data_IF_959776582297
#
_entry.id   IF_959776582297
#
_cell.length_a   1.000
_cell.length_b   1.000
_cell.length_c   1.000
_cell.angle_alpha   90.00
_cell.angle_beta   90.00
_cell.angle_gamma   90.00
#
_symmetry.space_group_name_H-M   'P 1'
#
loop_
_entity.id
_entity.type
_entity.pdbx_description
1 polymer ?
#
# COMPACT_ATOMS: atom_id res chain seq x y z
N UNK A 1 18.85 -14.20 0.79
CA UNK A 1 17.80 -13.15 0.85
C UNK A 1 17.71 -12.89 -0.80
N UNK A 2 16.59 -12.58 -0.82
CA UNK A 2 15.97 -12.54 -2.94
C UNK A 2 15.66 -10.93 -2.33
N UNK A 3 15.66 -10.68 -3.91
CA UNK A 3 14.86 -9.04 -4.06
C UNK A 3 13.47 -8.97 -4.52
N UNK A 4 12.48 -9.05 -4.22
CA UNK A 4 11.09 -8.78 -5.37
C UNK A 4 10.30 -7.27 -4.81
N UNK A 5 9.83 -6.97 -6.34
CA UNK A 5 9.18 -5.87 -6.12
C UNK A 5 9.76 -4.79 -4.69
N UNK A 6 10.95 -4.18 -5.09
CA UNK A 6 12.07 -3.23 -3.90
C UNK A 6 12.31 -4.33 -2.81
N UNK A 7 11.77 -5.19 -2.32
CA UNK A 7 11.61 -5.86 -1.21
C UNK A 7 13.01 -6.31 -0.82
N UNK A 8 13.40 -6.93 0.63
CA UNK A 8 14.43 -7.93 0.47
C UNK A 8 13.83 -9.05 1.29
N UNK A 9 13.21 -10.47 0.40
CA UNK A 9 12.62 -12.04 1.18
C UNK A 9 13.77 -12.63 1.52
N UNK A 10 13.07 -13.18 2.68
CA UNK A 10 14.00 -14.64 2.77
C UNK A 10 13.74 -15.83 1.52
N UNK A 11 15.16 -16.30 1.42
CA UNK A 11 14.68 -17.16 0.31
C UNK A 11 13.94 -18.08 0.46
N UNK A 12 13.55 -19.01 2.06
CA UNK A 12 12.90 -19.87 2.12
C UNK A 12 11.51 -19.27 3.31
N UNK A 13 9.95 -19.16 2.66
CA UNK A 13 9.51 -18.72 3.34
C UNK A 13 8.98 -19.59 4.70
N UNK A 14 8.46 -19.53 5.96
CA UNK A 14 7.93 -19.86 6.77
C UNK A 14 6.27 -20.16 6.07
N UNK A 15 5.73 -21.25 6.51
CA UNK A 15 4.54 -21.50 5.99
C UNK A 15 3.19 -19.98 6.04
N UNK A 16 2.88 -19.22 5.45
CA UNK A 16 2.29 -18.64 5.68
C UNK A 16 0.86 -18.96 5.86
N UNK A 17 -0.04 -18.22 7.04
CA UNK A 17 -1.34 -18.82 7.61
C UNK A 17 -1.93 -18.43 6.08
N UNK A 18 -2.44 -19.47 5.58
CA UNK A 18 -3.37 -19.87 4.48
C UNK A 18 -4.79 -18.56 4.26
N UNK A 19 -4.99 -17.62 3.29
CA UNK A 19 -5.98 -17.32 3.71
C UNK A 19 -7.39 -17.72 4.06
N UNK A 20 -7.72 -17.16 4.62
CA UNK A 20 -8.96 -18.21 5.64
C UNK A 20 -10.53 -17.79 4.40
N UNK A 21 -11.24 -18.75 4.54
CA UNK A 21 -12.56 -18.47 4.11
C UNK A 21 -13.08 -17.30 4.03
N UNK A 22 -12.55 -16.55 5.49
CA UNK A 22 -13.16 -14.88 5.94
C UNK A 22 -12.69 -14.19 4.62
N UNK A 23 -11.54 -14.30 3.95
CA UNK A 23 -10.82 -13.60 3.08
C UNK A 23 -11.66 -13.51 1.96
N UNK A 24 -11.49 -15.00 1.35
CA UNK A 24 -12.71 -14.82 0.03
C UNK A 24 -14.16 -14.38 -0.18
N UNK A 25 -14.87 -14.01 1.29
CA UNK A 25 -15.70 -13.58 1.93
C UNK A 25 -15.90 -11.67 1.38
N UNK A 26 -14.72 -11.55 1.70
CA UNK A 26 -14.10 -9.69 1.27
C UNK A 26 -14.17 -9.90 -0.26
N UNK A 27 -14.41 -10.78 -1.16
CA UNK A 27 -14.34 -10.47 -2.66
C UNK A 27 -15.70 -9.39 -2.38
N UNK A 28 -17.03 -9.38 -1.96
CA UNK A 28 -18.01 -8.21 -2.14
C UNK A 28 -17.66 -7.30 -1.55
N UNK A 29 -16.70 -6.32 -0.40
CA UNK A 29 -16.21 -5.50 0.30
C UNK A 29 -15.38 -4.87 -0.62
N UNK A 30 -14.48 -5.25 -2.09
CA UNK A 30 -13.35 -4.78 -2.54
C UNK A 30 -13.35 -2.94 -2.71
N UNK A 31 -14.60 -2.40 -2.59
CA UNK A 31 -15.32 -1.42 -2.72
C UNK A 31 -15.32 -0.41 -1.30
N UNK A 32 -14.70 -1.24 -0.24
CA UNK A 32 -14.23 -0.57 0.68
C UNK A 32 -12.86 -0.67 1.45
N UNK A 33 -12.31 -1.06 0.16
CA UNK A 33 -10.33 -1.55 0.91
C UNK A 33 -10.04 0.07 0.58
N UNK A 34 -9.05 0.39 1.62
CA UNK A 34 -8.30 1.58 1.88
C UNK A 34 -7.24 0.72 2.08
N UNK A 35 -5.69 0.91 0.97
CA UNK A 35 -4.50 0.47 0.99
C UNK A 35 -3.38 1.61 1.02
N UNK A 36 -2.59 0.92 1.54
CA UNK A 36 -0.93 1.79 1.67
C UNK A 36 0.14 1.30 2.33
N UNK A 37 1.32 2.03 1.71
CA UNK A 37 2.55 1.43 1.68
C UNK A 37 3.72 2.42 1.60
N UNK A 38 4.57 2.37 2.12
CA UNK A 38 5.86 3.18 2.33
C UNK A 38 7.13 2.82 1.22
N UNK A 39 7.27 3.24 0.09
CA UNK A 39 8.79 3.27 -0.48
C UNK A 39 9.61 4.37 -0.01
N UNK A 40 10.83 3.99 -0.28
CA UNK A 40 12.03 4.95 -0.16
C UNK A 40 11.88 5.50 -1.64
N UNK A 41 11.74 6.92 -1.99
CA UNK A 41 12.48 7.53 -2.92
C UNK A 41 13.78 8.19 -2.77
N UNK A 42 14.89 7.91 -3.66
CA UNK A 42 16.25 8.37 -3.64
C UNK A 42 15.90 9.83 -4.88
N UNK A 43 16.51 10.96 -3.92
CA UNK A 43 17.38 12.14 -4.46
C UNK A 43 18.21 12.33 -3.78
N UNK A 44 19.05 12.95 -5.03
CA UNK A 44 20.09 13.77 -4.49
C UNK A 44 20.15 15.37 -3.79
N UNK A 45 20.64 15.32 -2.28
CA UNK A 45 20.47 16.35 -1.55
C UNK A 45 21.71 16.96 -1.79
N UNK A 46 22.00 18.22 -2.25
CA UNK A 46 23.11 18.74 -2.48
C UNK A 46 23.66 20.16 -0.96
N UNK A 47 22.32 20.17 -0.20
CA UNK A 47 22.74 20.36 1.62
C UNK A 47 23.40 19.64 2.82
N UNK A 48 23.31 18.35 2.04
CA UNK A 48 23.39 17.45 3.54
C UNK A 48 24.55 16.42 2.91
N UNK A 49 26.10 17.26 2.53
CA UNK A 49 27.41 16.70 2.44
C UNK A 49 27.72 15.16 2.76
N UNK A 50 26.57 14.33 3.63
CA UNK A 50 27.01 13.64 4.53
C UNK A 50 25.60 11.99 4.81
N UNK A 51 24.58 12.56 4.36
CA UNK A 51 23.60 11.79 4.22
C UNK A 51 22.25 12.05 3.41
N UNK A 52 21.94 10.39 2.38
CA UNK A 52 21.12 10.68 1.38
C UNK A 52 20.04 10.36 2.20
N UNK A 53 19.24 12.03 2.22
CA UNK A 53 17.96 12.44 3.05
C UNK A 53 16.66 11.48 2.20
N UNK A 54 16.67 9.88 2.96
CA UNK A 54 15.69 9.33 2.39
C UNK A 54 14.28 9.71 2.70
N UNK A 55 13.33 10.42 2.15
CA UNK A 55 11.88 10.64 2.18
C UNK A 55 10.97 9.39 2.09
N UNK A 56 10.51 8.95 2.94
CA UNK A 56 9.73 8.07 2.92
C UNK A 56 8.49 7.86 2.42
N UNK A 57 8.29 7.76 1.30
CA UNK A 57 6.53 8.39 0.32
C UNK A 57 5.80 7.19 0.82
N UNK A 58 4.84 7.91 2.02
CA UNK A 58 3.49 6.81 2.43
C UNK A 58 2.83 7.24 1.40
N UNK A 59 2.00 6.38 0.65
CA UNK A 59 0.60 6.40 -0.16
C UNK A 59 -0.30 5.55 0.99
N UNK A 60 -1.55 6.21 0.43
CA UNK A 60 -2.90 5.50 0.64
C UNK A 60 -4.14 6.22 0.04
N UNK A 61 -4.48 4.89 -0.75
CA UNK A 61 -5.10 4.97 -1.79
C UNK A 61 -6.41 4.07 -1.35
N UNK A 62 -7.76 4.26 -2.59
CA UNK A 62 -8.44 3.11 -2.80
C UNK A 62 -9.14 3.04 -4.62
N UNK A 63 -9.87 2.38 -4.56
CA UNK A 63 -10.09 2.06 -5.89
C UNK A 63 -11.18 3.25 -7.00
N UNK A 64 -10.94 4.21 -5.98
CA UNK A 64 -11.46 5.76 -6.64
C UNK A 64 -10.21 6.62 -6.62
N UNK A 65 -8.82 6.02 -5.88
CA UNK A 65 -7.78 7.28 -6.59
C UNK A 65 -6.70 7.39 -5.30
N UNK A 66 -6.35 7.96 -5.13
CA UNK A 66 -5.07 8.52 -3.75
C UNK A 66 -5.81 9.50 -3.08
N UNK A 67 -5.89 9.13 -1.87
CA UNK A 67 -6.48 9.33 -0.57
C UNK A 67 -5.45 10.63 0.06
N UNK A 68 -4.05 10.21 0.68
CA UNK A 68 -3.52 10.41 0.95
C UNK A 68 -1.96 10.40 0.90
N UNK A 69 -0.95 10.86 1.23
CA UNK A 69 0.29 10.39 0.86
C UNK A 69 1.68 10.73 2.34
N UNK A 70 0.97 10.75 3.48
CA UNK A 70 1.90 10.97 4.89
C UNK A 70 1.47 9.71 5.72
N UNK A 71 1.82 10.35 6.81
CA UNK A 71 1.30 9.38 8.14
C UNK A 71 -0.24 9.53 8.27
N UNK A 72 -0.53 7.42 8.62
CA UNK A 72 -1.73 6.84 8.77
C UNK A 72 -2.59 8.02 9.96
N UNK A 73 -1.76 8.73 10.69
CA UNK A 73 -2.93 9.42 11.88
C UNK A 73 -4.08 10.32 11.16
N UNK A 74 -3.53 10.96 9.97
CA UNK A 74 -3.62 12.10 8.88
C UNK A 74 -5.08 11.53 7.76
N UNK A 75 -4.61 10.46 7.37
CA UNK A 75 -5.51 9.49 6.55
C UNK A 75 -6.78 9.55 6.83
N UNK A 76 -7.35 9.38 8.07
CA UNK A 76 -9.09 9.10 8.95
C UNK A 76 -9.53 10.52 8.18
N UNK A 77 -8.52 11.34 8.54
CA UNK A 77 -9.22 13.15 8.27
C UNK A 77 -9.39 13.15 6.66
N UNK A 78 -8.70 12.57 5.70
CA UNK A 78 -8.40 13.17 4.22
C UNK A 78 -9.27 12.00 3.51
N UNK A 79 -9.51 11.33 4.26
CA UNK A 79 -10.50 10.13 4.08
C UNK A 79 -12.27 10.49 4.12
N UNK A 80 -12.37 11.53 5.22
CA UNK A 80 -13.69 11.97 5.22
C UNK A 80 -14.16 13.10 4.52
N UNK A 81 -12.91 13.54 4.16
CA UNK A 81 -12.91 14.63 3.22
C UNK A 81 -13.17 14.63 1.74
N UNK A 82 -12.57 13.59 1.12
CA UNK A 82 -12.31 12.71 0.14
C UNK A 82 -13.30 12.08 -0.30
N UNK A 83 -14.21 11.37 0.75
CA UNK A 83 -15.19 9.88 0.90
C UNK A 83 -16.16 10.17 1.53
N UNK A 84 -16.82 10.94 1.59
CA UNK A 84 -18.02 11.44 2.76
C UNK A 84 -18.79 10.41 2.51
N UNK A 85 -19.11 9.02 1.37
CA UNK A 85 -19.90 7.99 0.99
C UNK A 85 -20.09 7.11 2.26
N UNK A 86 -18.46 6.91 2.70
CA UNK A 86 -18.22 5.82 3.68
C UNK A 86 -18.73 6.33 5.48
N UNK A 87 -18.76 7.65 5.38
CA UNK A 87 -19.39 8.19 6.77
C UNK A 87 -21.03 7.87 6.72
N UNK A 88 -21.62 8.07 5.19
CA UNK A 88 -23.17 8.16 5.16
C UNK A 88 -23.63 6.49 4.89
N UNK A 89 -22.87 5.60 4.74
CA UNK A 89 -22.72 3.70 4.88
C UNK A 89 -22.86 3.45 5.71
N UNK A 90 -22.71 4.06 6.88
CA UNK A 90 -21.69 3.09 8.32
C UNK A 90 -21.02 1.92 7.56
N UNK A 91 -20.60 1.74 6.05
CA UNK A 91 -19.72 0.67 5.96
C UNK A 91 -18.70 0.83 6.32
N UNK A 92 -17.59 -0.26 7.44
CA UNK A 92 -16.46 -0.08 7.99
C UNK A 92 -15.48 -0.26 6.82
N UNK A 93 -14.45 0.70 7.18
CA UNK A 93 -13.37 1.04 6.00
C UNK A 93 -12.85 -0.51 6.73
N UNK A 94 -12.04 -1.29 5.51
CA UNK A 94 -11.02 -2.54 5.84
C UNK A 94 -10.16 -1.90 5.40
N UNK A 95 -8.57 -1.92 5.97
CA UNK A 95 -7.66 -1.62 5.80
C UNK A 95 -6.31 -2.81 5.58
N UNK A 96 -6.14 -2.30 4.72
CA UNK A 96 -4.82 -3.31 3.96
C UNK A 96 -3.27 -2.75 3.97
N UNK A 97 -2.78 -2.68 4.91
CA UNK A 97 -1.23 -2.53 5.34
C UNK A 97 -0.38 -3.61 5.80
N UNK A 98 0.84 -3.57 5.43
CA UNK A 98 1.48 -4.59 5.67
C UNK A 98 2.33 -4.33 7.99
N UNK A 99 2.58 -5.66 7.64
CA UNK A 99 2.96 -5.82 9.21
C UNK A 99 4.25 -4.93 10.03
N UNK A 100 5.05 -3.90 9.03
CA UNK A 100 5.70 -2.94 9.38
C UNK A 100 5.46 -2.88 10.77
N UNK A 101 6.85 -2.55 11.74
CA UNK A 101 6.90 -2.02 13.51
C UNK A 101 6.29 -0.92 13.81
N UNK A 102 6.19 0.25 13.00
CA UNK A 102 5.19 1.47 13.03
C UNK A 102 3.70 0.84 13.01
N UNK A 103 3.42 0.08 12.10
CA UNK A 103 1.88 -0.28 11.94
C UNK A 103 1.04 -1.44 12.84
N UNK A 104 1.79 -1.80 13.40
CA UNK A 104 1.23 -3.42 14.57
C UNK A 104 1.68 -2.80 15.67
N UNK A 105 2.26 -1.50 16.10
CA UNK A 105 2.41 -0.46 17.34
C UNK A 105 1.48 -0.72 18.24
N UNK A 106 1.12 -0.86 19.35
CA UNK A 106 -0.29 -0.76 20.44
C UNK A 106 -1.00 1.08 19.83
N UNK A 107 -0.20 1.86 20.11
CA UNK A 107 -1.09 3.19 20.08
C UNK A 107 -1.75 3.35 18.15
N UNK A 108 -0.85 2.35 17.31
CA UNK A 108 -1.77 2.50 15.43
C UNK A 108 -3.18 1.45 16.02
N UNK A 109 -2.60 0.26 16.73
CA UNK A 109 -4.21 -0.75 17.06
C UNK A 109 -5.14 0.24 17.90
N UNK A 110 -4.92 1.00 18.88
CA UNK A 110 -5.77 1.77 19.46
C UNK A 110 -6.40 2.87 18.97
N UNK A 111 -5.93 3.35 17.59
CA UNK A 111 -6.32 4.37 16.71
C UNK A 111 -7.03 3.93 15.68
N UNK A 112 -6.70 2.55 15.41
CA UNK A 112 -8.18 1.93 14.66
C UNK A 112 -9.09 1.48 15.20
N UNK A 113 -9.27 0.53 16.09
CA UNK A 113 -10.10 0.27 17.46
C UNK A 113 -11.14 1.86 17.37
N UNK A 114 -10.46 2.77 17.81
CA UNK A 114 -11.37 3.59 17.85
C UNK A 114 -12.13 3.95 16.70
N UNK A 115 -11.28 4.32 15.80
CA UNK A 115 -11.99 4.57 14.25
C UNK A 115 -13.10 3.44 13.75
N UNK A 116 -13.07 2.52 14.39
CA UNK A 116 -13.86 0.66 14.01
C UNK A 116 -13.41 0.43 12.70
N UNK A 117 -12.12 0.59 12.09
CA UNK A 117 -11.91 -0.12 11.08
C UNK A 117 -11.15 -1.35 11.03
N UNK A 118 -11.56 -2.27 9.80
CA UNK A 118 -11.14 -3.58 10.12
C UNK A 118 -9.85 -3.98 9.18
N UNK A 119 -8.91 -4.23 9.87
CA UNK A 119 -7.70 -4.69 9.45
C UNK A 119 -7.95 -5.83 8.67
N UNK A 120 -7.05 -5.81 7.70
CA UNK A 120 -6.87 -7.14 6.98
C UNK A 120 -6.00 -7.84 7.44
N UNK A 121 -5.63 -9.38 7.59
CA UNK A 121 -4.48 -10.04 8.00
C UNK A 121 -3.65 -9.55 6.96
N UNK A 122 -1.93 -9.84 6.76
CA UNK A 122 -1.57 -9.90 5.81
C UNK A 122 0.01 -10.11 6.72
N UNK A 123 -0.29 -11.55 5.60
CA UNK A 123 1.32 -12.30 5.80
C UNK A 123 2.62 -11.56 5.69
N UNK A 124 3.40 -11.94 6.92
CA UNK A 124 4.89 -11.25 6.42
C UNK A 124 5.60 -11.55 5.37
N UNK A 125 5.98 -10.72 4.77
CA UNK A 125 7.18 -11.12 3.52
C UNK A 125 5.83 -10.92 2.09
N UNK A 126 5.16 -10.68 2.29
CA UNK A 126 4.15 -10.90 0.88
C UNK A 126 3.70 -9.08 0.12
N UNK A 127 4.59 -8.70 -0.67
CA UNK A 127 4.45 -7.86 -1.50
C UNK A 127 3.77 -8.24 -2.97
N UNK A 128 3.66 -9.48 -2.84
CA UNK A 128 2.81 -10.63 -4.04
C UNK A 128 0.97 -9.76 -4.10
N UNK A 129 0.74 -9.80 -2.59
CA UNK A 129 -0.40 -9.92 -1.87
C UNK A 129 -0.96 -8.29 -1.94
N UNK A 130 0.23 -7.18 -2.19
CA UNK A 130 -0.49 -5.95 -1.43
C UNK A 130 -0.18 -4.86 -2.50
N UNK A 131 -1.38 -4.61 -2.68
CA UNK A 131 -1.88 -3.39 -4.27
C UNK A 131 -0.68 -2.50 -4.29
N UNK A 132 -0.63 -1.82 -2.92
CA UNK A 132 0.56 -1.04 -3.62
C UNK A 132 2.15 -1.27 -3.99
N UNK A 133 2.42 -2.56 -3.80
CA UNK A 133 3.92 -3.10 -4.08
C UNK A 133 3.60 -3.50 -5.71
N UNK A 134 2.43 -4.46 -5.85
CA UNK A 134 2.60 -5.19 -7.15
C UNK A 134 1.85 -4.55 -8.18
N UNK A 135 1.29 -3.13 -8.14
CA UNK A 135 0.71 -2.52 -8.85
C UNK A 135 0.97 -1.03 -8.59
N UNK A 136 0.65 -0.24 -7.77
CA UNK A 136 1.42 1.13 -7.79
C UNK A 136 2.92 1.44 -7.87
N UNK A 137 3.14 1.18 -7.28
CA UNK A 137 5.49 1.00 -7.12
C UNK A 137 5.38 0.21 -8.35
N UNK A 138 4.79 -0.53 -8.70
CA UNK A 138 5.55 -1.34 -9.92
C UNK A 138 5.29 -0.62 -11.02
N UNK A 139 4.08 -0.27 -11.16
CA UNK A 139 3.91 1.00 -12.26
C UNK A 139 4.87 2.66 -12.27
N UNK A 140 4.55 2.73 -10.93
CA UNK A 140 5.89 3.84 -10.66
C UNK A 140 7.77 3.93 -10.96
N UNK A 141 7.84 2.36 -10.71
CA UNK A 141 9.72 2.09 -10.61
C UNK A 141 9.97 2.44 -12.00
N UNK A 142 9.29 2.17 -13.54
CA UNK A 142 9.52 2.56 -14.90
C UNK A 142 10.27 3.94 -15.06
N UNK A 143 8.71 4.98 -14.36
CA UNK A 143 9.19 6.37 -14.30
C UNK A 143 10.29 7.05 -13.05
N UNK A 144 10.23 6.03 -11.97
CA UNK A 144 11.55 6.17 -11.29
C UNK A 144 13.09 6.10 -11.75
N UNK A 145 12.93 5.00 -12.35
CA UNK A 145 13.97 4.39 -13.02
C UNK A 145 15.17 5.51 -13.84
N UNK A 146 14.42 6.05 -14.37
CA UNK A 146 15.09 7.21 -15.69
C UNK A 146 15.34 8.31 -14.91
N UNK A 147 15.08 8.53 -13.70
CA UNK A 147 14.91 9.87 -13.08
C UNK A 147 15.98 10.17 -11.95
N UNK A 148 17.09 11.58 -11.90
CA UNK A 148 17.47 11.63 -10.94
C UNK A 148 16.62 12.79 -10.21
N UNK A 149 16.24 12.96 -9.18
CA UNK A 149 15.65 13.95 -8.45
C UNK A 149 16.62 14.86 -7.47
N UNK A 150 16.77 16.32 -7.92
CA UNK A 150 18.03 16.89 -7.15
C UNK A 150 17.41 17.43 -5.95
N UNK A 151 16.01 17.36 -5.70
CA UNK A 151 15.26 17.58 -4.78
C UNK A 151 14.18 17.21 -4.16
N UNK A 152 13.90 17.43 -3.04
CA UNK A 152 12.43 16.97 -2.31
C UNK A 152 11.46 17.53 -3.26
N UNK A 153 11.39 18.53 -3.15
CA UNK A 153 10.18 19.22 -4.11
C UNK A 153 9.87 19.08 -5.38
N UNK A 154 11.06 18.55 -6.30
CA UNK A 154 11.36 17.49 -7.54
C UNK A 154 10.87 16.84 -7.37
N UNK A 155 10.75 15.97 -6.48
CA UNK A 155 10.08 14.54 -6.53
C UNK A 155 8.48 14.60 -6.17
N UNK A 156 8.59 15.07 -5.28
CA UNK A 156 7.59 15.38 -4.56
C UNK A 156 6.32 16.15 -5.92
N UNK A 157 6.78 16.87 -6.90
CA UNK A 157 6.19 17.52 -8.00
C UNK A 157 5.79 16.65 -9.02
N UNK A 158 6.83 15.56 -8.80
CA UNK A 158 7.07 14.33 -10.12
C UNK A 158 5.92 13.25 -9.52
N UNK A 159 5.90 13.08 -8.51
CA UNK A 159 4.88 12.40 -7.76
C UNK A 159 3.40 12.80 -7.92
N UNK A 160 3.04 13.79 -7.73
CA UNK A 160 1.76 14.41 -7.82
C UNK A 160 1.46 14.39 -9.43
N UNK A 161 2.34 14.87 -10.47
CA UNK A 161 1.62 14.55 -11.45
C UNK A 161 1.76 12.97 -12.16
N UNK A 162 2.45 12.28 -11.84
CA UNK A 162 2.33 11.05 -12.08
C UNK A 162 0.75 10.39 -11.34
N UNK A 163 0.80 11.41 -10.43
CA UNK A 163 -0.97 10.08 -9.36
C UNK A 163 -1.39 10.88 -10.70
N UNK A 164 -1.88 12.65 -11.09
CA UNK A 164 -2.51 12.99 -11.57
C UNK A 164 -3.15 12.64 -12.94
N UNK A 165 -1.83 11.83 -13.63
CA UNK A 165 -1.86 11.09 -14.93
C UNK A 165 -2.81 9.68 -14.35
N UNK A 166 -3.10 9.31 -13.41
CA UNK A 166 -3.45 7.91 -13.63
C UNK A 166 -5.54 8.38 -13.53
N UNK A 167 -6.06 7.54 -13.99
CA UNK A 167 -7.15 7.46 -14.11
C UNK A 167 -7.91 6.63 -13.17
N UNK A 168 -9.27 6.84 -12.83
CA UNK A 168 -9.63 5.71 -12.04
C UNK A 168 -9.77 4.38 -12.16
N UNK A 169 -9.62 3.89 -13.29
CA UNK A 169 -9.64 2.56 -13.91
C UNK A 169 -8.45 1.75 -13.05
N UNK A 170 -7.17 2.32 -13.53
CA UNK A 170 -6.13 2.31 -13.05
C UNK A 170 -6.15 1.82 -11.77
N UNK A 171 -6.53 2.65 -10.69
CA UNK A 171 -6.56 1.92 -9.13
C UNK A 171 -7.55 1.00 -9.07
N UNK A 172 -8.72 1.19 -9.48
CA UNK A 172 -9.92 -0.27 -9.49
C UNK A 172 -9.29 -0.98 -10.09
N UNK A 173 -8.75 -1.71 -11.10
CA UNK A 173 -7.64 -2.31 -11.11
C UNK A 173 -6.80 -2.94 -10.24
N UNK A 174 -6.08 -2.42 -9.58
CA UNK A 174 -5.37 -2.52 -8.74
C UNK A 174 -5.95 -3.51 -7.47
N UNK A 175 -6.91 -2.74 -6.98
CA UNK A 175 -8.05 -3.35 -5.87
C UNK A 175 -8.52 -4.51 -6.32
N UNK A 176 -9.22 -4.99 -7.73
CA UNK A 176 -9.67 -5.59 -8.17
C UNK A 176 -9.18 -7.08 -8.09
N UNK A 177 -7.64 -6.87 -8.71
CA UNK A 177 -7.12 -8.03 -9.08
C UNK A 177 -6.64 -8.61 -8.08
N UNK A 178 -6.87 -8.48 -6.67
CA UNK A 178 -6.28 -8.52 -5.13
C UNK A 178 -7.29 -10.24 -4.80
N UNK A 179 -8.44 -10.95 -5.24
CA UNK A 179 -9.11 -12.02 -4.98
C UNK A 179 -8.63 -12.92 -6.12
N UNK A 180 -7.88 -12.89 -6.98
CA UNK A 180 -7.02 -13.68 -8.02
C UNK A 180 -6.08 -14.04 -7.78
N UNK A 181 -5.69 -12.74 -6.93
CA UNK A 181 -3.89 -13.15 -6.13
C UNK A 181 -4.05 -14.18 -4.93
N UNK A 182 -4.66 -13.70 -4.31
CA UNK A 182 -5.14 -14.60 -2.76
C UNK A 182 -5.21 -16.06 -3.23
N UNK A 183 -5.77 -16.30 -4.46
CA UNK A 183 -6.22 -17.48 -4.82
C UNK A 183 -5.08 -18.34 -5.10
N UNK A 184 -4.60 -17.61 -6.01
CA UNK A 184 -3.41 -17.53 -6.55
C UNK A 184 -1.82 -18.28 -5.43
N UNK A 185 -1.83 -17.96 -4.34
CA UNK A 185 -1.54 -17.64 -2.92
C UNK A 185 -1.67 -19.28 -2.07
N UNK A 186 -2.83 -19.43 -2.19
CA UNK A 186 -3.68 -20.50 -1.30
C UNK A 186 -3.35 -21.53 -2.65
N UNK A 187 -3.43 -21.64 -4.00
CA UNK A 187 -3.24 -22.61 -5.03
C UNK A 187 -1.53 -23.34 -5.03
N UNK A 188 -0.70 -22.28 -4.55
CA UNK A 188 0.18 -22.66 -4.45
C UNK A 188 1.39 -22.81 -2.63
N UNK A 189 0.19 -23.23 -1.88
CA UNK A 189 0.88 -23.51 -0.52
C UNK A 189 1.54 -22.34 0.25
N UNK A 190 1.00 -21.31 0.02
CA UNK A 190 1.70 -19.86 0.12
C UNK A 190 2.56 -19.67 -0.33
N UNK A 191 3.47 -20.32 -1.47
CA UNK A 191 5.05 -19.85 -2.09
C UNK A 191 4.59 -18.65 -2.48
N UNK A 192 5.37 -18.02 -3.38
CA UNK A 192 5.68 -17.03 -4.58
C UNK A 192 5.17 -17.38 -5.70
N UNK A 193 3.97 -16.98 -6.55
CA UNK A 193 3.78 -16.66 -7.71
C UNK A 193 4.17 -15.85 -8.63
N UNK A 194 4.12 -16.26 -10.05
CA UNK A 194 4.78 -15.05 -10.82
C UNK A 194 3.30 -14.58 -11.45
#
# INVERSE_FOLDING_TARGET
MIQKQGHWVPYELKPRTTASTAEKKRFFASHRIVTGDEKWIHYDNPKRRKSWGKPRLCIWWDQQGVIYYEQLMRLSRALKEKRPLYAQRHDKVILLHDNARPHVAKPVKTYLETLKWEVLPHPLYSPDIAPSDFHLFRSMAHGLADRRFHSYEEAQKWIDSWIASKDMSFFRRGIHVLPERWEKVVSSDGQYFK
#
